data_IF_372351529356
#
_entry.id   IF_372351529356
#
_cell.length_a   1.000
_cell.length_b   1.000
_cell.length_c   1.000
_cell.angle_alpha   90.00
_cell.angle_beta   90.00
_cell.angle_gamma   90.00
#
_symmetry.space_group_name_H-M   'P 1'
#
loop_
_entity.id
_entity.type
_entity.pdbx_description
1 polymer ?
#
# COMPACT_ATOMS: atom_id res chain seq x y z
N UNK A 1 29.46 5.58 -5.96
CA UNK A 1 30.12 3.95 -5.37
C UNK A 1 29.38 2.66 -5.67
N UNK A 2 29.88 1.75 -5.71
CA UNK A 2 29.88 0.52 -6.39
C UNK A 2 28.13 0.18 -5.66
N UNK A 3 28.16 0.58 -4.33
CA UNK A 3 27.00 -0.01 -3.56
C UNK A 3 25.58 1.15 -4.07
N UNK A 4 25.87 2.35 -4.54
CA UNK A 4 25.07 3.05 -5.21
C UNK A 4 24.37 2.70 -6.34
N UNK A 5 25.48 2.64 -7.14
CA UNK A 5 25.44 1.65 -8.39
C UNK A 5 24.37 0.56 -8.32
N UNK A 6 24.55 -0.46 -7.65
CA UNK A 6 23.30 -1.96 -7.53
C UNK A 6 22.18 -1.45 -6.84
N UNK A 7 21.93 -0.45 -5.59
CA UNK A 7 20.54 0.55 -5.61
C UNK A 7 20.04 0.76 -6.60
N UNK A 8 20.19 1.69 -7.62
CA UNK A 8 20.09 2.25 -8.52
C UNK A 8 19.98 1.63 -10.20
N UNK A 9 20.20 0.22 -9.79
CA UNK A 9 19.99 -0.88 -10.68
C UNK A 9 18.81 -2.28 -10.21
N UNK A 10 18.78 -2.20 -8.90
CA UNK A 10 17.76 -2.80 -8.44
C UNK A 10 16.30 -2.28 -8.22
N UNK A 11 16.02 -0.81 -8.28
CA UNK A 11 14.98 -0.15 -8.42
C UNK A 11 14.38 0.15 -9.84
N UNK A 12 15.32 0.02 -10.58
CA UNK A 12 14.78 -0.36 -12.43
C UNK A 12 14.14 -1.56 -12.88
N UNK A 13 15.10 -2.66 -12.28
CA UNK A 13 14.50 -4.33 -12.52
C UNK A 13 13.56 -3.82 -11.56
N UNK A 14 13.18 -3.64 -10.18
CA UNK A 14 12.06 -3.67 -9.53
C UNK A 14 10.65 -3.26 -9.80
N UNK A 15 10.81 -2.52 -10.78
CA UNK A 15 9.69 -1.12 -11.30
C UNK A 15 9.09 -2.05 -13.03
N UNK A 16 10.39 -2.93 -13.21
CA UNK A 16 10.10 -3.38 -14.26
C UNK A 16 9.66 -4.54 -14.68
N UNK A 17 9.63 -5.67 -13.27
CA UNK A 17 9.04 -6.65 -12.83
C UNK A 17 7.80 -6.32 -11.91
N UNK A 18 7.53 -5.18 -11.06
CA UNK A 18 6.47 -5.04 -10.14
C UNK A 18 5.38 -4.75 -10.85
N UNK A 19 5.44 -3.82 -11.89
CA UNK A 19 4.51 -3.31 -13.07
C UNK A 19 3.53 -4.10 -13.68
N UNK A 20 4.41 -4.91 -14.68
CA UNK A 20 3.12 -6.39 -15.15
C UNK A 20 2.29 -6.71 -14.05
N UNK A 21 3.11 -7.58 -13.33
CA UNK A 21 2.01 -8.22 -11.85
C UNK A 21 1.18 -7.52 -11.29
N UNK A 22 2.11 -6.11 -10.73
CA UNK A 22 0.84 -5.40 -10.01
C UNK A 22 -0.46 -4.91 -11.33
N UNK A 23 -0.41 -4.79 -12.47
CA UNK A 23 -1.39 -4.00 -13.47
C UNK A 23 -2.18 -5.71 -13.45
N UNK A 24 -1.67 -6.22 -13.36
CA UNK A 24 -2.33 -7.61 -14.21
C UNK A 24 -3.06 -8.05 -12.72
N UNK A 25 -2.70 -8.13 -11.34
CA UNK A 25 -3.51 -8.13 -9.96
C UNK A 25 -4.60 -7.47 -9.51
N UNK A 26 -4.38 -6.42 -10.16
CA UNK A 26 -5.43 -5.03 -10.27
C UNK A 26 -6.50 -5.44 -11.30
N UNK A 27 -6.54 -5.54 -12.17
CA UNK A 27 -7.09 -5.87 -13.47
C UNK A 27 -8.30 -7.46 -12.94
N UNK A 28 -7.59 -8.07 -12.31
CA UNK A 28 -8.45 -9.72 -11.57
C UNK A 28 -8.82 -8.93 -10.41
N UNK A 29 -8.73 -8.06 -9.75
CA UNK A 29 -9.24 -7.67 -8.29
C UNK A 29 -10.57 -7.04 -9.01
N UNK A 30 -10.35 -5.78 -9.91
CA UNK A 30 -11.54 -5.48 -10.24
C UNK A 30 -12.37 -6.63 -10.81
N UNK A 31 -12.22 -7.44 -11.32
CA UNK A 31 -12.85 -8.57 -12.13
C UNK A 31 -13.87 -9.43 -11.13
N UNK A 32 -12.75 -9.99 -9.88
CA UNK A 32 -13.18 -10.20 -8.59
C UNK A 32 -14.64 -9.53 -8.10
N UNK A 33 -14.37 -7.82 -7.83
CA UNK A 33 -15.09 -7.28 -7.24
C UNK A 33 -16.23 -7.72 -7.57
N UNK A 34 -16.38 -7.26 -9.50
CA UNK A 34 -17.69 -7.12 -10.61
C UNK A 34 -18.46 -8.46 -9.90
N UNK A 35 -17.58 -9.52 -9.37
CA UNK A 35 -18.01 -11.19 -9.53
C UNK A 35 -19.37 -10.53 -7.90
N UNK A 36 -18.24 -10.70 -6.95
CA UNK A 36 -19.01 -10.53 -5.75
C UNK A 36 -20.17 -9.42 -5.79
N UNK A 37 -20.13 -8.69 -6.41
CA UNK A 37 -21.28 -7.40 -6.35
C UNK A 37 -22.42 -8.21 -7.39
N UNK A 38 -22.33 -8.91 -8.16
CA UNK A 38 -22.98 -9.65 -9.04
C UNK A 38 -23.66 -10.86 -8.17
N UNK A 39 -23.33 -11.42 -7.17
CA UNK A 39 -23.42 -12.44 -6.27
C UNK A 39 -24.47 -12.12 -5.08
N UNK A 40 -23.52 -11.09 -4.62
CA UNK A 40 -24.63 -10.22 -3.50
C UNK A 40 -25.92 -9.70 -3.83
N UNK A 41 -25.95 -9.41 -5.08
CA UNK A 41 -27.26 -8.60 -5.84
C UNK A 41 -26.90 -7.31 -4.67
N UNK A 42 -26.03 -6.34 -4.91
CA UNK A 42 -25.55 -5.40 -4.11
C UNK A 42 -26.27 -4.41 -4.86
N UNK A 43 -26.44 -4.44 -6.80
CA UNK A 43 -26.57 -3.73 -7.20
C UNK A 43 -29.07 -3.40 -7.23
N UNK A 44 -29.51 -4.19 -6.84
CA UNK A 44 -30.77 -4.04 -6.36
C UNK A 44 -31.15 -3.62 -5.27
N UNK A 45 -30.67 -3.65 -4.08
CA UNK A 45 -30.60 -2.51 -3.04
C UNK A 45 -30.85 -1.25 -3.02
N UNK A 46 -31.76 -0.79 -3.21
CA UNK A 46 -32.11 0.43 -3.00
C UNK A 46 -31.91 0.82 -1.19
N UNK A 47 -31.17 1.26 -0.82
CA UNK A 47 -30.81 1.55 0.41
C UNK A 47 -29.68 0.76 0.78
N UNK A 48 -28.76 0.51 0.70
CA UNK A 48 -27.35 -0.33 1.09
C UNK A 48 -26.79 0.45 2.30
N UNK A 49 -27.14 0.34 3.90
CA UNK A 49 -26.50 1.38 4.98
C UNK A 49 -27.76 1.95 5.82
N UNK A 50 -29.29 1.35 6.09
CA UNK A 50 -29.93 1.72 7.36
C UNK A 50 -29.77 1.18 8.54
N UNK A 51 -28.41 1.01 8.67
CA UNK A 51 -27.75 1.25 10.01
C UNK A 51 -27.60 2.43 10.69
N UNK A 52 -28.47 2.76 11.14
CA UNK A 52 -29.05 4.64 11.77
C UNK A 52 -27.53 5.00 12.09
N UNK A 53 -26.86 4.74 12.26
CA UNK A 53 -25.39 6.10 12.60
C UNK A 53 -24.79 6.53 11.12
N UNK A 54 -25.15 7.71 10.69
CA UNK A 54 -25.24 8.79 9.98
C UNK A 54 -23.59 9.41 10.18
N UNK A 55 -22.30 8.97 9.82
CA UNK A 55 -21.02 9.65 9.93
C UNK A 55 -21.12 10.72 9.08
N UNK A 56 -21.63 10.80 8.50
CA UNK A 56 -21.31 11.84 6.94
C UNK A 56 -21.80 13.41 7.57
N UNK A 57 -22.72 13.47 8.35
CA UNK A 57 -23.40 15.05 8.91
C UNK A 57 -22.07 15.05 9.86
N UNK A 58 -21.65 14.35 10.64
CA UNK A 58 -19.90 14.78 11.33
C UNK A 58 -19.22 15.23 10.55
N UNK A 59 -18.66 14.33 9.24
CA UNK A 59 -18.01 14.25 8.71
C UNK A 59 -17.67 15.70 7.84
N UNK A 60 -19.28 15.99 6.88
CA UNK A 60 -19.58 17.02 6.34
C UNK A 60 -19.16 18.62 7.59
N UNK A 61 -19.80 18.50 8.31
CA UNK A 61 -19.28 19.51 9.19
C UNK A 61 -17.60 19.95 9.68
N UNK A 62 -17.19 19.07 8.89
CA UNK A 62 -15.71 19.38 9.47
C UNK A 62 -14.39 19.96 8.31
N UNK A 63 -15.54 19.30 7.22
CA UNK A 63 -14.60 20.13 5.87
C UNK A 63 -15.03 21.19 5.51
N UNK A 64 -13.93 22.04 5.38
CA UNK A 64 -13.63 23.39 5.10
C UNK A 64 -14.64 23.52 4.55
N UNK A 65 -15.31 24.61 3.60
CA UNK A 65 -15.85 25.08 2.80
C UNK A 65 -15.11 24.48 0.85
N UNK A 66 -15.20 23.58 0.72
CA UNK A 66 -14.98 23.18 -0.56
C UNK A 66 -15.37 24.22 -1.59
N UNK A 67 -14.51 24.35 -2.51
CA UNK A 67 -15.24 24.97 -3.74
C UNK A 67 -15.70 24.42 -4.55
N UNK A 68 -16.79 24.88 -4.85
CA UNK A 68 -18.32 23.98 -6.02
C UNK A 68 -17.54 23.67 -6.96
N UNK A 69 -16.62 24.28 -7.65
CA UNK A 69 -15.90 23.45 -8.76
C UNK A 69 -14.58 22.78 -8.47
N UNK A 70 -14.00 21.62 -8.86
CA UNK A 70 -12.67 21.33 -8.36
C UNK A 70 -11.94 21.80 -9.57
N UNK A 71 -11.05 22.45 -8.87
CA UNK A 71 -9.60 22.64 -10.16
C UNK A 71 -8.70 21.65 -10.83
N UNK A 72 -9.29 21.00 -12.03
CA UNK A 72 -8.70 19.64 -12.47
C UNK A 72 -6.68 20.19 -12.11
N UNK A 73 -6.56 20.68 -12.15
CA UNK A 73 -4.83 21.61 -12.54
C UNK A 73 -4.41 21.50 -10.81
N UNK A 74 -5.44 21.61 -9.87
CA UNK A 74 -4.75 21.29 -8.14
C UNK A 74 -5.23 19.89 -7.97
N UNK A 75 -6.13 19.26 -8.91
CA UNK A 75 -6.15 17.96 -8.61
C UNK A 75 -5.02 16.86 -9.08
N UNK A 76 -4.82 17.32 -10.31
CA UNK A 76 -3.32 17.03 -11.20
C UNK A 76 -1.74 16.97 -10.40
N UNK A 77 -1.97 17.95 -9.03
CA UNK A 77 -0.65 17.64 -8.99
C UNK A 77 0.39 16.53 -7.65
N UNK A 78 -0.82 15.85 -7.12
CA UNK A 78 -0.24 14.61 -6.50
C UNK A 78 0.30 13.52 -7.21
N UNK A 79 -0.55 13.55 -8.66
CA UNK A 79 0.19 12.44 -9.50
C UNK A 79 0.90 13.03 -10.21
N UNK A 80 1.55 13.95 -10.78
CA UNK A 80 2.73 14.90 -11.37
C UNK A 80 3.60 14.29 -11.15
N UNK A 81 4.37 13.73 -9.72
CA UNK A 81 5.83 12.90 -9.38
C UNK A 81 5.74 11.53 -10.23
N UNK A 82 4.53 11.00 -9.77
CA UNK A 82 4.28 9.29 -10.65
C UNK A 82 4.20 9.41 -12.03
N UNK A 83 3.33 10.29 -12.86
CA UNK A 83 3.91 10.81 -13.79
C UNK A 83 5.13 11.10 -14.74
N UNK A 84 5.74 11.94 -13.60
CA UNK A 84 7.32 12.41 -14.27
C UNK A 84 7.90 11.16 -14.28
N UNK A 85 7.95 10.36 -13.06
CA UNK A 85 9.24 9.35 -12.86
C UNK A 85 8.46 8.55 -14.10
N UNK A 86 7.73 7.54 -14.32
CA UNK A 86 6.92 6.85 -15.41
C UNK A 86 7.14 7.49 -16.60
N UNK A 87 7.36 8.48 -17.10
CA UNK A 87 7.76 9.14 -18.75
C UNK A 87 8.90 9.53 -18.84
N UNK A 88 9.71 9.52 -17.78
CA UNK A 88 11.32 9.95 -17.93
C UNK A 88 11.97 8.42 -18.18
N UNK A 89 11.37 7.65 -17.32
CA UNK A 89 11.92 5.91 -17.00
C UNK A 89 11.69 5.04 -18.58
N UNK A 90 10.49 5.66 -19.07
CA UNK A 90 10.20 4.81 -20.34
C UNK A 90 11.06 5.53 -21.65
N UNK A 91 10.92 7.06 -21.33
CA UNK A 91 11.11 7.99 -22.61
C UNK A 91 12.77 8.12 -22.90
N UNK A 92 13.12 8.27 -21.65
CA UNK A 92 14.46 8.59 -21.37
C UNK A 92 15.49 7.86 -20.50
N UNK A 93 16.15 6.63 -21.11
CA UNK A 93 17.04 5.57 -20.16
C UNK A 93 17.77 5.49 -19.46
N UNK A 94 18.17 6.98 -20.37
CA UNK A 94 19.90 7.17 -19.82
C UNK A 94 20.13 8.43 -18.47
N UNK A 95 18.56 9.01 -18.22
CA UNK A 95 18.47 9.72 -17.36
C UNK A 95 17.92 8.87 -15.76
N UNK A 96 18.65 8.92 -14.59
CA UNK A 96 18.34 8.50 -13.47
C UNK A 96 17.90 9.54 -12.78
N UNK A 97 16.20 9.67 -12.94
CA UNK A 97 15.06 10.62 -11.98
C UNK A 97 15.22 9.70 -10.65
N UNK A 98 15.39 10.57 -9.41
CA UNK A 98 15.36 10.26 -8.14
C UNK A 98 13.47 10.63 -7.49
N UNK A 99 12.85 9.52 -7.22
CA UNK A 99 11.69 10.18 -6.57
C UNK A 99 11.87 11.26 -5.51
N UNK A 100 12.84 12.13 -5.28
CA UNK A 100 13.21 12.95 -4.72
C UNK A 100 12.57 14.19 -5.51
N UNK A 101 14.00 13.96 -6.30
CA UNK A 101 13.53 15.30 -7.98
C UNK A 101 12.50 15.09 -8.17
N UNK A 102 11.72 14.10 -8.27
CA UNK A 102 10.27 14.00 -9.16
C UNK A 102 9.24 14.87 -7.62
N UNK A 103 9.40 14.70 -6.45
CA UNK A 103 8.46 15.21 -5.61
C UNK A 103 9.18 16.88 -5.70
N UNK A 104 10.52 17.13 -5.67
CA UNK A 104 10.59 18.94 -5.70
C UNK A 104 10.19 19.54 -6.68
N UNK A 105 9.92 18.67 -7.92
CA UNK A 105 9.31 19.16 -9.11
C UNK A 105 8.08 19.02 -8.82
N UNK A 106 6.96 18.52 -8.10
CA UNK A 106 5.69 18.50 -7.80
C UNK A 106 5.25 19.49 -7.15
N UNK A 107 6.27 19.73 -6.04
CA UNK A 107 6.46 21.06 -4.73
C UNK A 107 6.25 22.45 -6.16
N UNK A 108 6.86 22.56 -6.72
CA UNK A 108 7.41 23.97 -7.58
C UNK A 108 5.86 23.69 -8.70
N UNK A 109 5.60 22.47 -9.47
CA UNK A 109 4.09 22.91 -9.86
C UNK A 109 3.06 23.13 -8.88
N UNK A 110 3.15 22.67 -7.46
CA UNK A 110 2.09 23.56 -6.85
C UNK A 110 2.10 24.39 -6.22
N UNK A 111 3.25 25.14 -6.05
CA UNK A 111 3.91 26.52 -6.21
C UNK A 111 3.13 27.64 -6.90
N UNK A 112 3.60 27.15 -8.45
CA UNK A 112 2.81 27.91 -9.53
C UNK A 112 1.36 27.56 -9.35
N UNK A 113 0.94 26.91 -9.56
CA UNK A 113 -0.65 26.88 -9.55
C UNK A 113 -1.62 26.91 -8.88
N UNK A 114 -1.62 27.22 -7.27
CA UNK A 114 -2.26 27.48 -5.96
C UNK A 114 -1.65 28.76 -5.69
N UNK A 115 -0.16 29.31 -6.07
CA UNK A 115 -0.18 30.81 -6.19
C UNK A 115 -0.10 31.17 -4.72
N UNK A 116 0.51 30.36 -3.97
CA UNK A 116 0.44 30.76 -2.04
C UNK A 116 2.12 31.33 -2.20
N UNK A 117 1.23 31.79 -0.96
CA UNK A 117 2.87 32.62 -0.27
C UNK A 117 3.97 31.85 -0.32
N UNK A 118 4.99 31.67 -0.13
CA UNK A 118 6.34 31.18 -0.38
C UNK A 118 6.47 30.88 1.18
N UNK A 119 6.12 31.08 2.11
CA UNK A 119 6.46 31.34 3.59
C UNK A 119 5.03 30.21 3.93
N UNK A 120 3.80 30.19 3.71
CA UNK A 120 3.29 29.34 3.84
C UNK A 120 3.35 27.98 3.41
N UNK A 121 4.04 27.70 1.78
CA UNK A 121 4.34 26.45 1.13
C UNK A 121 5.39 25.82 1.96
N UNK A 122 6.37 26.66 2.61
CA UNK A 122 7.28 25.99 3.10
C UNK A 122 7.01 25.48 4.63
N UNK A 123 5.82 26.51 5.21
CA UNK A 123 5.62 25.68 6.41
C UNK A 123 4.65 24.16 6.08
N UNK A 124 3.73 24.41 5.15
CA UNK A 124 3.64 23.12 4.96
C UNK A 124 4.18 21.98 4.30
N UNK A 125 5.20 22.30 3.82
CA UNK A 125 6.19 21.35 3.56
C UNK A 125 7.11 20.85 4.84
N UNK A 126 7.48 21.21 5.43
CA UNK A 126 7.91 21.38 6.74
C UNK A 126 6.98 20.33 7.87
N UNK A 127 5.55 21.07 8.08
CA UNK A 127 5.01 19.74 8.74
C UNK A 127 4.77 18.58 8.20
N UNK A 128 4.43 18.50 6.43
CA UNK A 128 4.30 17.49 6.01
C UNK A 128 5.80 16.08 6.08
N UNK A 129 6.98 17.50 6.38
CA UNK A 129 7.91 16.13 6.44
C UNK A 129 8.39 15.58 7.53
N UNK A 130 7.64 16.43 8.59
CA UNK A 130 7.78 16.18 10.26
C UNK A 130 6.86 15.15 10.31
N UNK A 131 5.58 14.58 10.06
CA UNK A 131 4.67 13.86 9.52
C UNK A 131 5.25 12.88 9.33
N UNK A 132 5.14 13.02 8.22
CA UNK A 132 6.31 11.56 7.32
C UNK A 132 7.37 11.01 8.15
N UNK A 133 8.37 11.75 8.51
CA UNK A 133 9.33 11.45 9.67
C UNK A 133 9.02 10.84 10.57
N UNK A 134 8.16 10.98 10.91
CA UNK A 134 7.66 10.53 12.57
C UNK A 134 6.98 9.48 12.42
N UNK A 135 5.91 9.06 11.01
CA UNK A 135 5.08 8.14 11.19
C UNK A 135 6.24 7.21 9.97
N UNK A 136 6.95 7.30 9.36
CA UNK A 136 7.46 6.15 8.27
C UNK A 136 8.80 5.67 9.16
N UNK A 137 9.39 6.37 9.74
CA UNK A 137 10.81 5.90 10.57
C UNK A 137 10.49 5.56 11.99
N UNK A 138 9.71 5.92 12.07
CA UNK A 138 8.87 5.41 13.41
C UNK A 138 8.57 3.88 13.38
N UNK A 139 7.61 3.34 12.33
CA UNK A 139 7.58 2.36 11.68
C UNK A 139 8.77 1.32 11.58
N UNK A 140 9.64 1.55 10.76
CA UNK A 140 11.06 1.16 10.63
C UNK A 140 11.72 1.00 12.06
N UNK A 141 11.56 1.58 12.99
CA UNK A 141 12.19 1.57 14.17
C UNK A 141 11.76 0.20 15.26
N UNK A 142 10.19 0.62 14.86
CA UNK A 142 9.32 -0.09 15.81
C UNK A 142 9.30 -1.65 15.06
N UNK A 143 9.32 -1.38 13.66
CA UNK A 143 9.78 -2.82 12.83
C UNK A 143 11.27 -3.65 13.09
N UNK A 144 11.85 -2.87 13.01
CA UNK A 144 13.45 -3.37 13.25
C UNK A 144 13.70 -3.69 15.16
N UNK A 145 12.46 -3.54 16.25
CA UNK A 145 12.66 -4.12 17.30
C UNK A 145 11.86 -5.06 17.83
N UNK A 146 10.79 -5.12 16.94
CA UNK A 146 9.92 -6.45 16.74
C UNK A 146 10.86 -7.42 15.98
N UNK A 147 11.37 -7.45 15.34
CA UNK A 147 11.84 -8.57 14.16
C UNK A 147 13.38 -9.33 15.49
N UNK A 148 14.09 -8.08 16.02
CA UNK A 148 15.12 -8.60 16.92
C UNK A 148 14.28 -9.09 18.16
N UNK A 149 13.35 -8.91 18.48
CA UNK A 149 12.34 -9.46 19.84
C UNK A 149 12.21 -10.86 19.17
N UNK A 150 11.74 -11.25 17.99
CA UNK A 150 11.73 -12.66 17.34
C UNK A 150 12.63 -13.41 17.33
N UNK A 151 13.81 -12.69 16.96
CA UNK A 151 14.96 -13.64 16.91
C UNK A 151 15.57 -13.81 18.13
N UNK A 152 15.09 -13.01 18.91
CA UNK A 152 16.05 -13.32 20.63
C UNK A 152 15.18 -14.60 20.84
N UNK A 153 13.65 -14.70 20.93
CA UNK A 153 12.99 -15.43 21.38
C UNK A 153 12.97 -16.99 21.04
N UNK A 154 14.28 -16.88 19.41
CA UNK A 154 13.95 -18.13 18.59
C UNK A 154 13.21 -18.47 17.55
N UNK A 155 12.17 -17.74 17.81
CA UNK A 155 11.16 -17.67 16.60
C UNK A 155 11.31 -17.86 15.17
N UNK A 156 11.92 -17.00 14.97
CA UNK A 156 12.71 -17.11 13.50
C UNK A 156 13.33 -17.80 12.83
N UNK A 157 13.75 -18.78 14.02
CA UNK A 157 15.01 -19.84 13.67
C UNK A 157 13.96 -21.02 13.61
N UNK A 158 12.61 -21.27 14.64
CA UNK A 158 11.39 -22.47 14.20
C UNK A 158 10.52 -22.08 13.21
N UNK A 159 10.56 -20.90 12.73
CA UNK A 159 10.10 -20.58 11.15
C UNK A 159 10.75 -20.78 10.50
N UNK A 160 11.47 -20.58 10.17
CA UNK A 160 12.79 -20.99 8.81
C UNK A 160 13.07 -22.43 8.99
N UNK A 161 13.13 -22.88 10.16
CA UNK A 161 12.97 -24.71 10.07
C UNK A 161 12.11 -25.58 9.37
N UNK A 162 10.81 -24.71 9.77
CA UNK A 162 9.79 -25.29 9.28
C UNK A 162 9.20 -24.81 7.68
N UNK A 163 10.09 -23.85 7.51
CA UNK A 163 9.54 -23.68 5.88
C UNK A 163 11.00 -24.07 5.00
N UNK A 164 12.13 -24.80 5.65
CA UNK A 164 13.13 -24.95 4.78
C UNK A 164 12.94 -26.15 4.07
N UNK A 165 12.00 -27.05 4.17
CA UNK A 165 11.46 -28.10 3.66
C UNK A 165 10.79 -28.02 2.65
N UNK A 166 10.11 -26.98 1.90
CA UNK A 166 8.61 -26.31 0.98
C UNK A 166 9.10 -24.95 0.83
N UNK A 167 9.29 -24.29 -0.26
CA UNK A 167 9.07 -23.32 -0.88
C UNK A 167 7.47 -22.81 -1.42
N UNK A 168 7.10 -24.02 -1.41
CA UNK A 168 5.31 -23.20 -1.48
C UNK A 168 4.74 -23.23 -0.04
N UNK A 169 5.55 -23.68 0.90
CA UNK A 169 4.77 -23.53 2.25
C UNK A 169 5.53 -21.94 2.79
N UNK A 170 6.88 -21.90 2.28
CA UNK A 170 7.11 -20.17 2.20
C UNK A 170 6.80 -19.20 1.70
N UNK A 171 6.23 -19.62 0.35
CA UNK A 171 4.61 -18.74 -0.48
C UNK A 171 3.71 -18.58 0.14
N UNK A 172 3.57 -19.42 0.91
CA UNK A 172 1.95 -19.12 1.95
C UNK A 172 2.08 -18.55 2.56
N UNK A 173 3.16 -19.02 3.59
CA UNK A 173 3.77 -17.87 4.80
C UNK A 173 3.71 -16.60 4.53
N UNK A 174 4.57 -16.04 2.99
CA UNK A 174 4.92 -15.13 2.90
C UNK A 174 3.25 -13.71 2.78
N UNK A 175 2.46 -15.14 2.04
CA UNK A 175 1.33 -14.20 1.57
C UNK A 175 0.01 -14.40 2.70
N UNK A 176 -0.08 -15.13 3.30
CA UNK A 176 -0.96 -14.92 4.23
C UNK A 176 -0.65 -14.39 5.39
N UNK A 177 0.72 -14.66 5.93
CA UNK A 177 1.13 -13.94 7.21
C UNK A 177 0.83 -12.39 7.48
N UNK A 178 1.63 -11.46 6.25
CA UNK A 178 1.65 -9.90 6.15
C UNK A 178 -0.07 -9.76 6.31
N UNK A 179 -0.78 -10.35 5.23
CA UNK A 179 -2.35 -10.43 4.92
C UNK A 179 -2.78 -10.74 6.48
N UNK A 180 -3.02 -11.36 7.39
CA UNK A 180 -3.69 -11.51 8.75
C UNK A 180 -2.65 -10.34 9.13
N UNK A 181 -2.00 -9.94 9.23
CA UNK A 181 -1.07 -8.73 9.92
C UNK A 181 -1.21 -7.39 10.08
N UNK A 182 -2.20 -7.64 8.46
CA UNK A 182 -2.81 -6.46 7.54
C UNK A 182 -4.34 -6.11 8.08
N UNK A 183 -4.58 -7.04 8.44
CA UNK A 183 -6.02 -7.11 8.91
C UNK A 183 -6.12 -6.35 9.89
N UNK A 184 -5.23 -7.11 11.15
CA UNK A 184 -5.16 -7.05 12.58
C UNK A 184 -4.43 -5.70 12.70
N UNK A 185 -3.69 -5.08 12.19
CA UNK A 185 -2.81 -3.33 12.14
C UNK A 185 -3.83 -2.53 11.66
N UNK A 186 -4.55 -2.73 10.70
CA UNK A 186 -5.42 -1.84 9.96
C UNK A 186 -4.59 -1.22 8.65
N UNK A 187 -2.95 -1.47 9.20
CA UNK A 187 -2.12 -0.92 8.52
C UNK A 187 -1.01 -1.70 7.41
N UNK A 188 -1.04 -1.88 6.16
CA UNK A 188 -0.33 -2.48 5.12
C UNK A 188 1.08 -2.28 5.12
N UNK A 189 1.25 -0.70 5.51
CA UNK A 189 2.59 -0.63 5.91
C UNK A 189 3.53 -1.26 6.98
N UNK A 190 2.84 -1.12 8.32
CA UNK A 190 3.24 -1.60 9.10
C UNK A 190 3.27 -2.93 9.12
N UNK A 191 2.57 -3.95 8.26
CA UNK A 191 2.16 -5.58 8.26
C UNK A 191 3.65 -6.01 7.14
N UNK A 192 3.92 -5.32 6.38
CA UNK A 192 4.71 -5.18 4.83
C UNK A 192 6.33 -5.10 5.33
N UNK A 193 6.27 -4.33 6.40
CA UNK A 193 7.94 -3.66 7.41
C UNK A 193 8.40 -5.05 8.08
N UNK A 194 7.45 -5.25 8.96
CA UNK A 194 7.44 -6.53 9.91
C UNK A 194 7.96 -7.75 9.21
N UNK A 195 6.88 -8.31 8.57
CA UNK A 195 7.23 -9.07 7.83
C UNK A 195 8.74 -9.30 6.59
N UNK A 196 8.79 -7.76 6.27
CA UNK A 196 10.23 -8.12 5.55
C UNK A 196 11.40 -7.71 6.34
N UNK A 197 11.75 -6.96 7.53
CA UNK A 197 12.74 -6.94 8.24
C UNK A 197 12.66 -8.07 8.92
N UNK A 198 12.11 -9.15 9.24
CA UNK A 198 12.33 -10.17 9.99
C UNK A 198 12.12 -11.71 9.43
N UNK A 199 11.57 -11.92 8.00
CA UNK A 199 11.42 -13.28 7.28
C UNK A 199 12.07 -13.08 5.86
N UNK A 200 11.98 -11.41 5.18
CA UNK A 200 12.50 -11.76 3.89
C UNK A 200 13.86 -11.76 3.89
N UNK A 201 14.83 -11.51 4.43
CA UNK A 201 15.90 -11.72 4.20
C UNK A 201 16.31 -12.86 4.51
N UNK A 202 15.45 -13.75 5.08
CA UNK A 202 16.24 -14.89 5.03
C UNK A 202 15.58 -16.37 3.65
N UNK A 203 15.08 -15.40 2.96
CA UNK A 203 14.76 -15.66 1.34
C UNK A 203 15.35 -17.01 0.53
N UNK A 204 16.60 -16.72 0.78
CA UNK A 204 17.51 -17.78 0.07
C UNK A 204 17.46 -18.85 0.33
N UNK A 205 17.22 -19.01 2.34
CA UNK A 205 17.09 -20.50 2.78
C UNK A 205 15.65 -21.44 2.58
N UNK A 206 14.81 -20.32 2.01
CA UNK A 206 13.46 -21.13 1.47
C UNK A 206 13.62 -21.38 -0.19
N UNK A 207 14.54 -21.30 -0.96
CA UNK A 207 14.90 -21.55 -2.01
C UNK A 207 14.21 -20.52 -3.16
N UNK A 208 14.14 -18.97 -2.38
CA UNK A 208 13.17 -18.19 -2.64
C UNK A 208 14.31 -17.36 -3.29
N UNK A 209 14.44 -15.62 -3.90
CA UNK A 209 14.77 -14.96 -4.29
C UNK A 209 14.15 -13.60 -3.26
N UNK A 210 14.79 -12.93 -2.39
CA UNK A 210 14.84 -11.83 -1.67
C UNK A 210 13.27 -10.96 -2.33
N UNK A 211 13.64 -10.80 -3.54
CA UNK A 211 12.49 -9.52 -4.31
C UNK A 211 11.63 -9.95 -4.41
N UNK A 212 11.45 -11.38 -4.50
CA UNK A 212 10.15 -12.03 -5.13
C UNK A 212 9.06 -12.63 -3.65
N UNK A 213 10.13 -12.93 -2.96
CA UNK A 213 9.30 -12.91 -1.58
C UNK A 213 8.89 -11.10 -0.62
N UNK A 214 10.04 -10.39 -0.77
CA UNK A 214 9.71 -9.12 -0.61
C UNK A 214 8.33 -8.54 -1.08
N UNK A 215 8.32 -9.07 -2.71
CA UNK A 215 7.14 -8.56 -3.07
C UNK A 215 5.77 -9.15 -2.73
N UNK A 216 5.76 -10.46 -3.01
CA UNK A 216 4.36 -10.93 -2.12
C UNK A 216 4.28 -10.39 -0.83
N UNK A 217 5.62 -10.22 0.20
CA UNK A 217 4.78 -9.66 1.16
C UNK A 217 4.07 -8.26 1.36
N UNK A 218 4.52 -7.79 0.22
CA UNK A 218 4.64 -5.98 0.13
C UNK A 218 3.10 -6.00 -0.39
N UNK A 219 2.65 -6.97 -1.30
CA UNK A 219 1.49 -6.81 -1.87
C UNK A 219 -0.06 -7.55 -0.36
N UNK A 220 0.22 -8.67 -0.34
CA UNK A 220 -0.72 -9.56 0.74
C UNK A 220 -0.74 -8.48 1.64
N UNK A 221 0.08 -7.68 2.03
CA UNK A 221 0.19 -6.74 3.71
C UNK A 221 -0.84 -5.41 2.94
N UNK A 222 -1.01 -5.52 1.94
CA UNK A 222 -1.83 -4.30 1.09
C UNK A 222 -2.72 -4.77 0.77
N UNK A 223 -3.37 -5.95 0.70
CA UNK A 223 -4.36 -6.24 0.47
C UNK A 223 -5.28 -6.64 1.80
N UNK A 224 -4.61 -7.13 2.71
CA UNK A 224 -4.81 -7.06 4.22
C UNK A 224 -5.30 -5.96 4.82
N UNK A 225 -4.70 -4.80 4.89
CA UNK A 225 -5.03 -3.48 4.71
C UNK A 225 -6.49 -3.22 4.33
N UNK A 226 -6.91 -3.56 3.06
CA UNK A 226 -8.44 -3.24 2.31
C UNK A 226 -9.14 -4.59 2.88
N UNK A 227 -8.56 -5.48 3.77
CA UNK A 227 -9.65 -6.36 4.33
C UNK A 227 -9.85 -5.94 5.98
N UNK A 228 -9.49 -4.82 6.37
CA UNK A 228 -9.39 -4.75 7.85
C UNK A 228 -10.53 -3.22 7.90
N UNK A 229 -11.68 -3.72 9.10
CA UNK A 229 -12.28 -2.74 9.54
C UNK A 229 -11.79 -1.72 10.29
N UNK A 230 -10.47 -1.69 10.49
CA UNK A 230 -9.79 -1.06 11.37
C UNK A 230 -8.83 0.05 10.43
N UNK A 231 -8.51 0.05 9.35
CA UNK A 231 -8.28 0.74 7.76
C UNK A 231 -8.89 2.39 7.35
N UNK A 232 -7.94 2.88 8.16
CA UNK A 232 -8.64 4.43 7.91
C UNK A 232 -9.33 4.43 6.37
N UNK A 233 -9.02 3.68 5.76
CA UNK A 233 -9.54 3.91 3.70
C UNK A 233 -10.94 3.33 3.92
N UNK A 234 -10.95 2.18 4.97
CA UNK A 234 -12.35 1.33 4.24
C UNK A 234 -13.45 1.99 5.54
N UNK A 235 -12.95 2.45 6.57
CA UNK A 235 -13.49 3.67 7.58
C UNK A 235 -14.53 4.47 6.52
N UNK A 236 -13.34 5.23 6.01
CA UNK A 236 -13.94 6.36 5.42
C UNK A 236 -14.71 5.98 4.09
N UNK A 237 -14.53 5.51 3.22
CA UNK A 237 -15.27 4.84 2.55
C UNK A 237 -16.34 4.17 2.77
N UNK A 238 -16.63 3.29 3.94
CA UNK A 238 -17.87 2.96 4.75
C UNK A 238 -18.89 4.20 5.01
N UNK A 239 -18.04 5.23 5.85
CA UNK A 239 -18.46 6.64 5.47
C UNK A 239 -19.37 7.69 4.69
N UNK A 240 -19.14 7.55 3.41
CA UNK A 240 -19.06 7.65 2.24
C UNK A 240 -20.39 7.02 1.95
N UNK A 241 -20.58 5.78 1.75
CA UNK A 241 -21.55 4.58 1.53
C UNK A 241 -22.81 4.90 2.46
N UNK A 242 -22.65 5.57 3.82
CA UNK A 242 -23.62 4.88 4.68
C UNK A 242 -23.60 3.74 5.16
N UNK A 243 -22.67 3.25 4.98
CA UNK A 243 -22.58 1.25 5.39
C UNK A 243 -21.42 1.39 6.84
N UNK A 244 -21.72 -0.10 7.07
CA UNK A 244 -20.55 -0.26 8.40
C UNK A 244 -19.41 -1.14 7.83
N UNK A 245 -18.16 -0.42 8.35
CA UNK A 245 -17.16 -0.64 7.91
C UNK A 245 -17.00 -2.48 7.87
N UNK A 246 -17.87 -3.37 8.88
CA UNK A 246 -17.80 -4.09 8.64
C UNK A 246 -18.57 -4.73 7.32
N UNK A 247 -19.55 -4.23 6.92
CA UNK A 247 -20.53 -4.54 6.20
C UNK A 247 -19.36 -4.79 4.39
N UNK A 248 -18.45 -3.53 4.72
CA UNK A 248 -17.92 -3.45 3.55
C UNK A 248 -16.70 -4.50 3.44
N UNK A 249 -15.80 -4.88 4.17
CA UNK A 249 -14.99 -5.81 5.20
C UNK A 249 -15.48 -6.94 4.40
N UNK A 250 -16.87 -8.02 4.90
CA UNK A 250 -17.57 -8.58 4.30
C UNK A 250 -17.43 -9.02 2.68
N UNK A 251 -17.60 -7.79 2.01
CA UNK A 251 -17.62 -8.22 0.42
C UNK A 251 -15.72 -8.13 0.27
N UNK A 252 -15.01 -7.20 0.68
CA UNK A 252 -13.50 -7.39 0.41
C UNK A 252 -13.22 -8.64 0.40
N UNK A 253 -13.36 -9.49 1.64
CA UNK A 253 -12.58 -10.34 1.76
C UNK A 253 -12.02 -11.18 1.23
N UNK A 254 -13.63 -11.94 0.67
CA UNK A 254 -13.39 -12.89 -0.85
C UNK A 254 -12.29 -12.76 -1.95
N UNK A 255 -12.54 -11.29 -2.16
CA UNK A 255 -11.91 -10.84 -3.16
C UNK A 255 -10.82 -10.67 -2.98
N UNK A 256 -10.08 -10.58 -1.61
CA UNK A 256 -8.71 -10.13 -1.10
C UNK A 256 -8.18 -11.75 -1.91
N UNK A 257 -8.94 -12.73 -0.94
CA UNK A 257 -8.35 -14.08 -0.81
C UNK A 257 -8.31 -15.00 -1.97
N UNK A 258 -8.97 -14.37 -3.28
CA UNK A 258 -8.65 -15.18 -4.34
C UNK A 258 -7.81 -14.19 -5.16
N UNK A 259 -7.80 -12.83 -4.95
CA UNK A 259 -6.52 -11.74 -5.55
C UNK A 259 -5.05 -12.46 -4.95
N UNK A 260 -5.49 -12.69 -3.09
CA UNK A 260 -3.67 -13.38 -2.94
C UNK A 260 -3.55 -14.59 -3.60
N UNK A 261 -4.73 -15.86 -4.25
CA UNK A 261 -4.45 -17.00 -4.86
C UNK A 261 -4.20 -16.50 -5.91
N UNK A 262 -4.70 -15.55 -6.62
CA UNK A 262 -4.32 -15.25 -7.88
C UNK A 262 -2.30 -14.79 -8.08
N UNK A 263 -1.92 -13.86 -7.22
CA UNK A 263 -0.60 -13.96 -6.73
C UNK A 263 0.22 -15.00 -6.36
N UNK A 264 -0.09 -15.93 -5.30
CA UNK A 264 0.75 -17.20 -5.45
C UNK A 264 0.97 -18.01 -6.86
N UNK A 265 0.14 -17.62 -7.54
CA UNK A 265 0.39 -18.71 -9.04
C UNK A 265 0.76 -17.92 -9.99
N UNK A 266 1.00 -16.26 -9.45
CA UNK A 266 1.74 -15.54 -10.91
C UNK A 266 3.44 -15.09 -10.53
N UNK A 267 3.87 -15.48 -9.19
CA UNK A 267 5.08 -15.19 -8.60
C UNK A 267 5.45 -16.59 -8.28
#
# INVERSE_FOLDING_TARGET
SRRQRQMCIRDRDMVTYVAPTTLILSALSIVFVMIVCLLFKDYRKEGFGSTGVHPGEDIQKKLPDLPEKPNLLMAFAPLLPVVLLFVISLCFPGVKMSVATAMLMGLIYVMIVTRLNPQQLCSKFFDGMGSGYGSILGLIIAAGVFAAGLKSCGLISLFIDYLKNSSDVAKLGASFGPYLLGIITGSGNAAAFAFNESVTPHALEFGMKIEDLGFIACVSATLGRVSSPLAAGVILIAGIAGASPLDVVKRSIPVMLCTIGALYFLV
#
